data_IF_412430797941
#
_entry.id   IF_412430797941
#
_cell.length_a   1.000
_cell.length_b   1.000
_cell.length_c   1.000
_cell.angle_alpha   90.00
_cell.angle_beta   90.00
_cell.angle_gamma   90.00
#
_symmetry.space_group_name_H-M   'P 1'
#
loop_
_entity.id
_entity.type
_entity.pdbx_description
1 polymer ?
#
# COMPACT_ATOMS: atom_id res chain seq x y z
N UNK A 1 -32.99 5.91 3.06
CA UNK A 1 -31.42 5.02 3.91
C UNK A 1 -30.23 5.75 3.13
N UNK A 2 -29.60 6.90 3.21
CA UNK A 2 -28.67 7.24 2.91
C UNK A 2 -27.59 6.28 2.86
N UNK A 3 -27.46 5.11 1.80
CA UNK A 3 -26.09 4.27 2.17
C UNK A 3 -24.60 5.34 2.01
N UNK A 4 -24.36 4.98 3.03
CA UNK A 4 -23.17 5.52 3.96
C UNK A 4 -21.83 4.47 3.22
N UNK A 5 -21.97 5.07 2.26
CA UNK A 5 -20.62 4.34 1.27
C UNK A 5 -19.78 4.70 0.02
N UNK A 6 -18.67 4.87 -0.29
CA UNK A 6 -17.89 5.84 -1.20
C UNK A 6 -18.52 4.95 -2.94
N UNK A 7 -19.32 5.97 -3.60
CA UNK A 7 -19.85 5.53 -4.88
C UNK A 7 -18.87 4.56 -5.68
N UNK A 8 -17.56 4.37 -5.36
CA UNK A 8 -16.72 4.31 -5.93
C UNK A 8 -15.80 2.88 -5.35
N UNK A 9 -15.51 1.98 -6.12
CA UNK A 9 -14.48 0.87 -5.71
C UNK A 9 -13.45 1.67 -5.35
N UNK A 10 -12.42 1.07 -4.18
CA UNK A 10 -11.87 1.75 -3.70
C UNK A 10 -10.41 1.41 -4.47
N UNK A 11 -10.33 0.25 -5.93
CA UNK A 11 -9.47 0.90 -7.07
C UNK A 11 -9.79 1.51 -7.78
N UNK A 12 -11.06 2.04 -7.79
CA UNK A 12 -11.42 3.08 -8.72
C UNK A 12 -11.45 4.92 -8.49
N UNK A 13 -11.15 4.66 -6.74
CA UNK A 13 -10.94 6.22 -6.65
C UNK A 13 -9.23 6.28 -6.41
N UNK A 14 -8.98 7.65 -6.78
CA UNK A 14 -7.35 8.07 -7.25
C UNK A 14 -7.37 8.34 -5.85
N UNK A 15 -7.80 8.99 -5.24
CA UNK A 15 -7.73 9.52 -3.63
C UNK A 15 -7.07 8.23 -2.57
N UNK A 16 -7.69 7.18 -3.16
CA UNK A 16 -6.92 5.79 -2.16
C UNK A 16 -6.32 4.96 -2.98
N UNK A 17 -5.31 5.86 -3.89
CA UNK A 17 -4.05 5.13 -4.23
C UNK A 17 -2.80 6.02 -3.90
N UNK A 18 -1.62 5.22 -3.55
CA UNK A 18 -0.54 5.41 -2.93
C UNK A 18 0.60 5.70 -4.01
N UNK A 19 1.83 6.29 -4.38
CA UNK A 19 2.61 5.57 -4.92
C UNK A 19 4.25 4.88 -4.38
N UNK A 20 4.46 3.81 -5.14
CA UNK A 20 5.29 3.14 -4.69
C UNK A 20 6.93 3.60 -4.48
N UNK A 21 7.27 3.56 -3.27
CA UNK A 21 8.51 4.50 -2.81
C UNK A 21 9.42 4.35 -3.31
N UNK A 22 9.75 2.98 -4.07
CA UNK A 22 11.06 2.96 -5.10
C UNK A 22 10.60 3.18 -6.34
N UNK A 23 9.66 2.45 -7.46
CA UNK A 23 9.47 2.86 -8.77
C UNK A 23 8.06 3.53 -9.32
N UNK A 24 7.70 4.57 -8.06
CA UNK A 24 6.55 5.51 -8.50
C UNK A 24 5.42 5.21 -8.94
N UNK A 25 5.28 3.42 -9.48
CA UNK A 25 3.59 2.86 -9.78
C UNK A 25 2.40 3.43 -8.63
N UNK A 26 1.50 3.80 -9.00
CA UNK A 26 0.72 4.03 -8.72
C UNK A 26 -0.29 2.37 -8.03
N UNK A 27 -0.12 2.06 -6.27
CA UNK A 27 -0.59 1.04 -6.02
C UNK A 27 -1.76 1.29 -5.26
N UNK A 28 -2.91 0.60 -5.13
CA UNK A 28 -3.89 0.76 -3.76
C UNK A 28 -3.37 1.06 -2.29
N UNK A 29 -4.13 2.07 -1.99
CA UNK A 29 -3.40 2.60 -0.62
C UNK A 29 -3.67 1.59 0.78
N UNK A 30 -4.53 0.81 0.37
CA UNK A 30 -4.78 -0.27 1.34
C UNK A 30 -4.23 -1.41 1.51
N UNK A 31 -3.86 -2.44 2.19
CA UNK A 31 -3.46 -3.66 2.09
C UNK A 31 -4.89 -4.50 1.73
N UNK A 32 -4.34 -5.34 0.32
CA UNK A 32 -5.94 -5.68 -0.64
C UNK A 32 -7.15 -6.12 0.65
N UNK A 33 -8.21 -5.17 1.26
CA UNK A 33 -9.03 -5.81 1.87
C UNK A 33 -9.89 -6.75 1.43
N UNK A 34 -9.73 -8.48 1.07
CA UNK A 34 -10.91 -9.01 0.88
C UNK A 34 -12.04 -8.53 0.29
N UNK A 35 -12.76 -8.47 -1.12
CA UNK A 35 -14.05 -8.28 -1.24
C UNK A 35 -14.78 -9.92 -1.18
N UNK A 36 -15.69 -9.42 -0.87
CA UNK A 36 -16.06 -11.39 -0.37
C UNK A 36 -16.83 -11.69 -2.06
N UNK A 37 -16.35 -11.44 -2.91
CA UNK A 37 -16.22 -11.47 -4.92
C UNK A 37 -15.13 -11.65 -5.18
N UNK A 38 -13.80 -11.51 -4.57
CA UNK A 38 -12.57 -11.67 -4.95
C UNK A 38 -12.51 -13.31 -5.14
N UNK A 39 -12.24 -13.74 -6.12
CA UNK A 39 -11.46 -15.32 -6.30
C UNK A 39 -10.02 -15.38 -5.43
N UNK A 40 -9.65 -14.36 -5.18
CA UNK A 40 -8.31 -14.69 -3.99
C UNK A 40 -7.83 -12.99 -4.15
N UNK A 41 -7.71 -13.14 -2.58
CA UNK A 41 -7.39 -12.22 -1.92
C UNK A 41 -5.66 -11.56 -1.88
N UNK A 42 -5.37 -11.14 -3.19
CA UNK A 42 -3.80 -10.82 -3.50
C UNK A 42 -3.89 -9.12 -2.31
N UNK A 43 -2.35 -9.34 -1.97
CA UNK A 43 -1.91 -8.19 -1.36
C UNK A 43 -1.15 -7.40 -2.43
N UNK A 44 -1.06 -6.16 -2.89
CA UNK A 44 -0.59 -5.31 -4.05
C UNK A 44 0.03 -4.40 -3.31
N UNK A 45 0.18 -4.52 -1.80
CA UNK A 45 0.90 -2.65 -1.44
C UNK A 45 1.63 -3.49 0.21
N UNK A 46 2.71 -3.54 0.27
CA UNK A 46 3.27 -3.38 1.63
C UNK A 46 3.46 -1.85 2.55
N UNK A 47 3.55 -1.77 3.62
CA UNK A 47 3.84 -0.63 4.24
C UNK A 47 5.19 -0.64 5.13
N UNK A 48 6.33 -0.67 4.11
CA UNK A 48 7.62 -0.61 5.12
C UNK A 48 7.68 0.48 6.04
N UNK A 49 7.86 0.06 7.09
CA UNK A 49 8.28 1.24 8.45
C UNK A 49 9.67 1.39 8.53
N UNK A 50 9.39 2.60 8.28
CA UNK A 50 11.40 3.21 8.39
C UNK A 50 11.07 4.73 9.57
N UNK A 51 12.67 5.22 9.97
CA UNK A 51 12.75 6.17 10.78
C UNK A 51 13.01 7.61 9.81
N UNK A 52 12.30 7.98 9.12
CA UNK A 52 12.61 9.67 8.20
C UNK A 52 12.55 10.97 9.20
N UNK A 53 13.78 11.45 9.00
CA UNK A 53 14.33 12.31 9.99
C UNK A 53 14.39 12.40 11.61
N UNK A 54 14.08 11.95 11.80
CA UNK A 54 13.63 10.91 13.39
C UNK A 54 12.57 10.83 13.70
N UNK A 55 11.31 11.00 12.50
CA UNK A 55 9.72 10.53 12.83
C UNK A 55 9.97 8.81 11.84
N UNK A 56 9.03 8.07 12.38
CA UNK A 56 8.40 6.86 11.99
C UNK A 56 7.41 7.33 10.82
N UNK A 57 8.14 7.16 9.66
CA UNK A 57 7.49 7.07 8.38
C UNK A 57 6.86 5.47 7.79
N UNK A 58 5.69 5.34 6.94
CA UNK A 58 5.44 4.35 6.14
C UNK A 58 5.67 4.25 4.60
N UNK A 59 6.35 3.44 4.03
CA UNK A 59 6.99 3.42 2.39
C UNK A 59 5.74 2.00 2.09
N UNK A 60 5.33 2.94 1.07
CA UNK A 60 4.11 2.21 0.59
C UNK A 60 4.78 1.78 -0.44
N UNK A 61 5.23 0.18 -0.81
CA UNK A 61 6.15 -0.29 -1.40
C UNK A 61 5.28 -1.46 -2.47
N UNK A 62 4.95 -1.73 -3.93
CA UNK A 62 5.22 -2.52 -4.72
C UNK A 62 4.80 -3.73 -4.37
N UNK A 63 4.20 -4.96 -4.83
CA UNK A 63 4.65 -7.03 -4.48
C UNK A 63 6.30 -6.53 -5.46
N UNK A 64 6.01 -6.50 -6.84
CA UNK A 64 7.35 -6.40 -7.69
C UNK A 64 8.47 -5.76 -6.36
N UNK A 65 8.58 -4.14 -6.04
CA UNK A 65 9.50 -3.81 -5.32
C UNK A 65 9.97 -4.67 -3.52
N UNK A 66 9.03 -5.19 -3.25
CA UNK A 66 9.12 -5.82 -2.35
C UNK A 66 9.71 -7.43 -2.11
N UNK A 67 9.23 -8.17 -3.44
CA UNK A 67 9.41 -9.50 -3.50
C UNK A 67 11.13 -9.64 -4.28
N UNK A 68 11.00 -8.22 -4.95
CA UNK A 68 12.82 -8.07 -5.30
C UNK A 68 13.82 -7.69 -4.09
N UNK A 69 13.41 -7.85 -2.78
CA UNK A 69 14.09 -7.52 -1.57
C UNK A 69 14.42 -6.08 -1.23
N UNK A 70 13.51 -5.19 -1.76
CA UNK A 70 13.75 -3.42 -1.96
C UNK A 70 13.47 -3.21 -0.80
N UNK A 71 14.11 -2.06 0.11
CA UNK A 71 14.14 -1.89 1.24
C UNK A 71 14.37 -0.17 1.32
N UNK A 72 13.86 0.54 2.49
CA UNK A 72 14.48 1.82 1.81
C UNK A 72 15.30 1.88 2.91
N UNK A 73 16.42 3.28 2.64
CA UNK A 73 17.52 3.69 3.00
C UNK A 73 17.11 3.90 5.10
N UNK A 74 16.00 4.01 5.23
CA UNK A 74 15.15 4.31 6.05
C UNK A 74 14.86 3.65 7.06
N UNK A 75 14.87 2.27 6.39
CA UNK A 75 14.04 0.89 6.59
C UNK A 75 14.54 0.34 8.10
N UNK A 76 13.96 0.73 9.58
CA UNK A 76 14.12 -0.22 10.51
C UNK A 76 13.78 -1.48 10.43
N UNK A 77 14.53 -2.41 9.67
CA UNK A 77 14.26 -3.53 9.70
C UNK A 77 13.84 -3.98 11.70
N UNK A 78 13.08 -4.79 11.68
CA UNK A 78 13.44 -5.05 13.23
C UNK A 78 14.21 -6.21 13.39
N UNK A 79 15.16 -5.45 14.15
CA UNK A 79 16.15 -5.99 14.78
C UNK A 79 15.26 -7.60 15.96
#
# INVERSE_FOLDING_TARGET
>A
MPIKGSAYRAEGNTTLRSLCANCGKSIPTEVGHAHPLDEAVEQETWGLVGVLHGERSVFATCAVCHDAGWRPPAYAGMN
#
